data_IF_311661894621
#
_entry.id   IF_311661894621
#
_cell.length_a   1.000
_cell.length_b   1.000
_cell.length_c   1.000
_cell.angle_alpha   90.00
_cell.angle_beta   90.00
_cell.angle_gamma   90.00
#
_symmetry.space_group_name_H-M   'P 1'
#
loop_
_entity.id
_entity.type
_entity.pdbx_description
1 polymer ?
#
# COMPACT_ATOMS: atom_id res chain seq x y z
N UNK A 1 4.97 -55.46 -33.38
CA UNK A 1 5.55 -54.00 -33.02
C UNK A 1 4.51 -53.51 -32.22
N UNK A 2 5.35 -52.97 -31.18
CA UNK A 2 4.70 -52.31 -30.22
C UNK A 2 3.66 -51.04 -30.87
N UNK A 3 2.48 -50.98 -30.12
CA UNK A 3 1.93 -49.91 -30.86
C UNK A 3 2.42 -48.36 -29.69
N UNK A 4 2.71 -47.60 -29.92
CA UNK A 4 3.09 -46.44 -29.30
C UNK A 4 1.69 -45.37 -29.32
N UNK A 5 0.96 -45.29 -28.07
CA UNK A 5 0.25 -44.56 -28.14
C UNK A 5 0.94 -42.51 -28.04
N UNK A 6 0.14 -42.67 -29.67
CA UNK A 6 0.49 -40.76 -29.37
C UNK A 6 -0.41 -40.30 -27.75
N UNK A 7 0.65 -39.78 -27.84
CA UNK A 7 0.16 -38.91 -26.53
C UNK A 7 -0.08 -37.63 -26.98
N UNK A 8 -1.53 -37.39 -26.74
CA UNK A 8 -1.83 -35.80 -27.00
C UNK A 8 -1.40 -34.77 -26.49
N UNK A 9 0.01 -34.18 -26.67
CA UNK A 9 0.77 -33.44 -25.86
C UNK A 9 -0.52 -31.97 -25.38
N UNK A 10 -1.62 -32.06 -25.86
CA UNK A 10 -2.48 -30.69 -25.51
C UNK A 10 -3.16 -31.82 -24.13
N UNK A 11 -3.58 -32.70 -24.17
CA UNK A 11 -3.82 -33.12 -22.77
C UNK A 11 -2.71 -33.60 -21.61
N UNK A 12 -1.84 -33.56 -22.33
CA UNK A 12 -0.44 -34.00 -20.94
C UNK A 12 -0.30 -32.26 -20.60
N UNK A 13 0.07 -31.38 -21.46
CA UNK A 13 0.20 -30.12 -20.89
C UNK A 13 -1.43 -29.38 -20.03
N UNK A 14 -2.28 -29.89 -20.65
CA UNK A 14 -3.69 -29.24 -19.53
C UNK A 14 -3.42 -30.34 -17.94
N UNK A 15 -3.04 -31.64 -18.13
CA UNK A 15 -3.01 -31.78 -17.11
C UNK A 15 -1.51 -31.78 -15.84
N UNK A 16 -0.42 -31.08 -16.69
CA UNK A 16 0.89 -30.65 -16.24
C UNK A 16 0.32 -29.45 -15.24
N UNK A 17 -0.97 -28.50 -16.14
CA UNK A 17 -1.19 -27.24 -15.58
C UNK A 17 -2.15 -27.34 -14.48
N UNK A 18 -2.96 -28.53 -14.52
CA UNK A 18 -3.85 -28.80 -13.14
C UNK A 18 -3.20 -29.38 -12.25
N UNK A 19 -1.90 -30.30 -12.52
CA UNK A 19 -1.48 -30.76 -11.28
C UNK A 19 -0.66 -29.78 -10.80
N UNK A 20 -0.15 -28.62 -11.41
CA UNK A 20 0.27 -27.42 -10.74
C UNK A 20 -0.28 -26.64 -9.94
N UNK A 21 -1.61 -26.36 -10.34
CA UNK A 21 -2.91 -26.06 -9.78
C UNK A 21 -3.12 -26.64 -8.95
N UNK A 22 -3.24 -27.78 -8.70
CA UNK A 22 -3.46 -28.66 -7.39
C UNK A 22 -2.17 -28.68 -6.80
N UNK A 23 -1.28 -28.64 -6.70
CA UNK A 23 0.15 -28.55 -6.06
C UNK A 23 0.06 -27.26 -5.46
N UNK A 24 -0.36 -26.15 -6.06
CA UNK A 24 -0.36 -24.49 -5.44
C UNK A 24 -1.51 -24.92 -4.50
N UNK A 25 -2.82 -25.14 -4.46
CA UNK A 25 -3.80 -24.85 -3.42
C UNK A 25 -3.75 -26.04 -2.52
N UNK A 26 -2.89 -27.35 -2.67
CA UNK A 26 -2.17 -28.02 -1.39
C UNK A 26 -1.18 -27.51 -0.49
N UNK A 27 -0.69 -26.09 -1.37
CA UNK A 27 0.48 -25.66 -0.55
C UNK A 27 0.33 -24.58 0.33
N UNK A 28 -0.96 -24.23 0.22
CA UNK A 28 -1.51 -23.07 0.98
C UNK A 28 -2.43 -24.03 1.90
N UNK A 29 -2.15 -23.88 3.02
CA UNK A 29 -2.77 -24.08 4.68
C UNK A 29 -4.56 -24.06 4.33
N UNK A 30 -5.11 -25.59 4.25
CA UNK A 30 -6.75 -25.58 4.75
C UNK A 30 -7.19 -23.86 5.37
N UNK A 31 -6.67 -23.31 5.29
CA UNK A 31 -7.02 -21.77 6.14
C UNK A 31 -7.37 -20.65 5.54
N UNK A 32 -7.51 -20.80 3.85
CA UNK A 32 -8.03 -20.12 2.99
C UNK A 32 -9.17 -20.04 2.77
N UNK A 33 -10.35 -19.82 3.21
CA UNK A 33 -11.85 -19.87 2.90
C UNK A 33 -12.22 -19.94 1.38
N UNK A 34 -12.64 -20.81 1.24
CA UNK A 34 -13.01 -21.58 -0.16
C UNK A 34 -14.00 -20.82 -1.12
N UNK A 35 -13.80 -19.22 -0.58
CA UNK A 35 -14.77 -18.52 -1.55
C UNK A 35 -14.53 -17.34 -2.51
N UNK A 36 -13.06 -17.21 -2.74
CA UNK A 36 -13.08 -16.03 -3.91
C UNK A 36 -12.25 -16.84 -5.13
N UNK A 37 -11.44 -17.79 -4.66
CA UNK A 37 -10.83 -18.55 -5.97
C UNK A 37 -11.93 -19.48 -6.88
N UNK A 38 -12.59 -20.28 -6.34
CA UNK A 38 -13.51 -20.89 -6.94
C UNK A 38 -14.62 -19.99 -7.85
N UNK A 39 -15.30 -18.16 -6.82
CA UNK A 39 -15.83 -17.87 -7.98
C UNK A 39 -15.30 -16.90 -9.54
N UNK A 40 -14.12 -16.64 -9.09
CA UNK A 40 -13.37 -16.24 -10.17
C UNK A 40 -13.11 -17.35 -11.46
N UNK A 41 -12.78 -18.78 -10.64
CA UNK A 41 -12.97 -19.70 -11.90
C UNK A 41 -14.26 -20.17 -12.49
N UNK A 42 -15.61 -20.32 -11.94
CA UNK A 42 -16.76 -20.62 -12.25
C UNK A 42 -17.21 -19.84 -12.93
N UNK A 43 -16.55 -18.25 -13.05
CA UNK A 43 -17.04 -17.19 -14.42
C UNK A 43 -16.52 -17.78 -15.67
N UNK A 44 -15.54 -18.22 -15.38
CA UNK A 44 -14.49 -18.93 -16.37
C UNK A 44 -14.36 -19.64 -16.77
N UNK A 45 -14.25 -20.91 -16.46
CA UNK A 45 -14.25 -22.12 -16.69
C UNK A 45 -15.54 -22.96 -17.02
N UNK A 46 -15.42 -23.06 -18.49
CA UNK A 46 -16.96 -24.03 -19.59
C UNK A 46 -16.83 -25.82 -18.58
N UNK A 47 -17.55 -26.13 -17.78
CA UNK A 47 -16.98 -27.80 -17.55
C UNK A 47 -17.28 -28.43 -18.41
N UNK A 48 -18.14 -28.21 -19.92
CA UNK A 48 -18.71 -29.08 -20.97
C UNK A 48 -17.28 -29.00 -21.48
N UNK A 49 -16.53 -27.93 -22.24
CA UNK A 49 -15.73 -28.20 -22.75
C UNK A 49 -14.05 -27.94 -22.36
N UNK A 50 -13.89 -27.85 -21.33
CA UNK A 50 -12.57 -27.65 -20.78
C UNK A 50 -11.81 -26.57 -20.94
N UNK A 51 -12.15 -25.65 -21.49
CA UNK A 51 -11.75 -24.63 -22.03
C UNK A 51 -12.28 -23.57 -21.10
N UNK A 52 -11.36 -22.25 -20.83
CA UNK A 52 -11.51 -21.16 -20.37
C UNK A 52 -11.77 -19.80 -21.14
N UNK A 53 -13.30 -19.46 -20.97
CA UNK A 53 -13.53 -18.62 -22.06
C UNK A 53 -13.19 -16.96 -20.86
N UNK A 54 -11.90 -16.49 -21.71
CA UNK A 54 -11.65 -15.18 -21.22
C UNK A 54 -12.18 -13.93 -21.78
N UNK A 55 -13.34 -14.38 -22.63
CA UNK A 55 -14.10 -12.48 -23.02
C UNK A 55 -14.93 -11.89 -22.26
N UNK A 56 -14.56 -11.45 -20.97
CA UNK A 56 -15.11 -10.24 -20.57
C UNK A 56 -13.77 -9.59 -19.36
N UNK A 57 -13.41 -8.44 -19.79
CA UNK A 57 -12.61 -7.24 -19.27
C UNK A 57 -11.39 -7.43 -19.05
N UNK A 58 -10.53 -6.54 -20.35
CA UNK A 58 -8.96 -7.17 -20.59
C UNK A 58 -8.25 -6.49 -19.63
N UNK A 59 -8.95 -5.51 -18.32
CA UNK A 59 -8.31 -5.26 -17.30
C UNK A 59 -8.20 -6.01 -16.16
N UNK A 60 -8.95 -6.76 -15.95
CA UNK A 60 -8.82 -8.02 -14.85
C UNK A 60 -7.33 -9.06 -15.63
N UNK A 61 -7.71 -9.42 -16.72
CA UNK A 61 -6.73 -10.17 -17.60
C UNK A 61 -5.75 -10.44 -17.48
N UNK A 62 -5.19 -8.60 -17.79
CA UNK A 62 -3.99 -8.32 -18.00
C UNK A 62 -3.25 -8.36 -16.31
N UNK A 63 -4.03 -8.33 -15.39
CA UNK A 63 -3.47 -8.41 -14.07
C UNK A 63 -3.06 -9.52 -13.88
N UNK A 64 -4.12 -10.26 -13.94
CA UNK A 64 -4.22 -11.92 -13.38
C UNK A 64 -3.26 -12.77 -14.26
N UNK A 65 -3.09 -12.80 -16.01
CA UNK A 65 -1.74 -12.99 -16.49
C UNK A 65 -0.43 -12.14 -16.22
N UNK A 66 -0.68 -11.10 -15.81
CA UNK A 66 0.85 -10.51 -15.07
C UNK A 66 1.67 -11.12 -13.53
N UNK A 67 0.27 -11.46 -12.74
CA UNK A 67 0.67 -12.10 -11.93
C UNK A 67 0.58 -13.45 -12.09
N UNK A 68 0.02 -14.65 -12.67
CA UNK A 68 0.81 -15.62 -13.21
C UNK A 68 2.17 -16.02 -13.74
N UNK A 69 1.94 -15.03 -14.65
CA UNK A 69 3.18 -15.09 -15.19
C UNK A 69 4.32 -14.97 -14.93
N UNK A 70 4.30 -13.73 -13.62
CA UNK A 70 5.16 -13.79 -12.36
C UNK A 70 5.67 -14.88 -11.80
N UNK A 71 4.46 -15.42 -10.98
CA UNK A 71 4.71 -17.04 -10.12
C UNK A 71 5.43 -18.07 -11.03
N UNK A 72 5.08 -18.33 -12.73
CA UNK A 72 5.29 -19.41 -13.19
C UNK A 72 6.73 -18.97 -14.28
N UNK A 73 7.18 -17.90 -14.32
CA UNK A 73 7.57 -17.81 -15.56
C UNK A 73 9.33 -17.26 -14.85
N UNK A 74 9.03 -16.99 -13.82
CA UNK A 74 10.44 -16.49 -12.60
C UNK A 74 11.33 -16.62 -11.92
N UNK A 75 11.23 -18.51 -11.94
CA UNK A 75 12.75 -18.81 -11.06
C UNK A 75 13.84 -18.75 -12.09
N UNK A 76 13.37 -19.19 -13.45
CA UNK A 76 14.15 -19.49 -14.69
C UNK A 76 14.75 -18.66 -15.75
N UNK A 77 14.41 -17.27 -15.60
CA UNK A 77 14.39 -16.23 -16.71
C UNK A 77 14.74 -15.04 -15.54
N UNK A 78 14.81 -15.36 -14.13
CA UNK A 78 14.65 -13.65 -13.64
C UNK A 78 16.37 -13.75 -13.11
N UNK A 79 17.51 -12.92 -13.66
CA UNK A 79 18.71 -13.10 -12.67
C UNK A 79 18.81 -12.94 -11.45
N UNK A 80 18.93 -13.70 -10.61
CA UNK A 80 18.84 -14.05 -9.13
C UNK A 80 20.25 -13.99 -8.58
N UNK A 81 21.24 -13.03 -9.57
CA UNK A 81 22.52 -12.94 -9.26
C UNK A 81 22.95 -11.50 -9.49
N UNK A 82 22.10 -10.77 -9.05
CA UNK A 82 21.92 -9.31 -9.45
C UNK A 82 22.51 -8.52 -10.78
N UNK A 83 23.16 -9.67 -11.72
CA UNK A 83 24.03 -8.88 -13.22
C UNK A 83 23.00 -8.07 -13.73
N UNK A 84 21.64 -8.56 -13.98
CA UNK A 84 20.79 -6.94 -14.12
C UNK A 84 20.85 -5.65 -13.74
N UNK A 85 20.86 -5.86 -12.35
CA UNK A 85 20.85 -4.57 -12.05
C UNK A 85 22.36 -3.96 -11.90
N UNK A 86 23.45 -4.68 -11.71
CA UNK A 86 24.65 -4.31 -12.15
C UNK A 86 24.63 -3.76 -13.35
N UNK A 87 23.84 -4.14 -14.26
CA UNK A 87 24.41 -3.89 -15.87
C UNK A 87 23.41 -2.83 -15.79
N UNK A 88 22.62 -2.34 -15.21
CA UNK A 88 21.09 -1.33 -15.31
C UNK A 88 22.68 -0.03 -14.72
N UNK A 89 23.13 -0.07 -13.58
CA UNK A 89 23.53 0.96 -13.13
C UNK A 89 25.33 1.42 -13.69
N UNK A 90 25.92 0.37 -13.86
CA UNK A 90 27.02 0.42 -15.15
C UNK A 90 26.92 1.20 -16.43
N UNK A 91 25.63 0.62 -16.65
CA UNK A 91 25.03 1.50 -18.05
C UNK A 91 24.75 2.70 -17.82
N UNK A 92 24.02 2.71 -16.95
CA UNK A 92 23.43 4.66 -16.53
C UNK A 92 24.93 5.30 -16.71
N UNK A 93 25.84 4.70 -15.64
CA UNK A 93 27.16 5.89 -15.01
C UNK A 93 28.21 5.94 -16.14
N UNK A 94 28.27 4.62 -17.12
CA UNK A 94 29.00 4.96 -18.39
C UNK A 94 28.59 5.65 -19.56
N UNK A 95 27.35 5.62 -19.85
CA UNK A 95 26.23 5.79 -21.40
C UNK A 95 25.57 7.38 -21.10
N UNK A 96 25.65 7.48 -19.32
CA UNK A 96 24.36 8.60 -19.48
C UNK A 96 23.24 8.41 -19.19
N UNK A 97 22.53 7.19 -19.98
CA UNK A 97 21.42 7.10 -20.36
C UNK A 97 20.93 5.08 -20.03
N UNK A 98 20.28 4.51 -19.82
CA UNK A 98 20.00 3.01 -20.37
C UNK A 98 18.28 2.73 -20.81
N UNK A 99 18.26 1.94 -21.69
CA UNK A 99 17.00 1.70 -21.94
C UNK A 99 16.66 0.42 -21.22
N UNK A 100 15.56 0.72 -20.11
CA UNK A 100 14.97 -0.44 -19.82
C UNK A 100 13.50 -1.25 -20.15
N UNK A 101 13.50 -2.12 -20.71
CA UNK A 101 11.79 -2.79 -20.91
C UNK A 101 11.37 -3.44 -19.85
N UNK A 102 10.10 -2.79 -19.70
CA UNK A 102 9.21 -3.26 -19.07
C UNK A 102 7.72 -3.61 -19.78
N UNK A 103 7.32 -4.81 -19.74
CA UNK A 103 6.69 -5.99 -20.39
C UNK A 103 6.66 -5.42 -22.03
N UNK A 104 5.82 -4.40 -22.89
CA UNK A 104 6.04 -4.52 -24.28
C UNK A 104 6.67 -3.02 -24.45
N UNK A 105 6.70 -1.93 -23.26
CA UNK A 105 7.73 -0.62 -23.22
C UNK A 105 8.65 -0.89 -23.30
N UNK A 106 9.57 0.12 -23.93
CA UNK A 106 10.75 0.71 -23.82
C UNK A 106 10.63 1.90 -22.92
N UNK A 107 11.65 2.06 -21.81
CA UNK A 107 12.17 3.59 -21.26
C UNK A 107 13.19 3.83 -21.52
N UNK A 108 14.14 4.95 -21.94
CA UNK A 108 14.74 5.93 -21.70
C UNK A 108 15.00 6.39 -20.07
N UNK A 109 16.36 6.08 -19.64
CA UNK A 109 16.30 5.96 -18.19
C UNK A 109 17.71 6.96 -18.26
N UNK A 110 17.88 8.14 -17.65
CA UNK A 110 19.29 8.94 -17.08
C UNK A 110 19.22 9.54 -16.34
N UNK A 111 20.04 10.61 -15.87
CA UNK A 111 19.82 11.19 -14.22
C UNK A 111 19.03 12.19 -14.31
N UNK A 112 18.79 12.92 -15.28
CA UNK A 112 17.06 13.57 -15.21
C UNK A 112 15.93 13.13 -14.47
N UNK A 113 16.01 11.63 -14.69
CA UNK A 113 15.20 10.59 -14.60
C UNK A 113 14.81 10.97 -12.62
N UNK A 114 15.90 11.23 -12.40
CA UNK A 114 16.64 10.95 -10.59
C UNK A 114 15.49 11.11 -10.14
N UNK A 115 14.70 10.71 -9.24
CA UNK A 115 13.57 11.62 -8.14
C UNK A 115 14.13 11.44 -6.67
N UNK A 116 14.38 9.87 -6.45
CA UNK A 116 14.99 10.09 -4.60
C UNK A 116 15.67 8.81 -4.67
N UNK A 117 16.45 8.71 -3.82
CA UNK A 117 16.91 7.30 -3.24
C UNK A 117 16.46 6.83 -1.63
N UNK A 118 15.97 6.08 -1.85
CA UNK A 118 15.86 5.18 -0.10
C UNK A 118 17.16 5.23 0.63
N UNK A 119 16.93 4.83 1.79
CA UNK A 119 18.21 4.69 2.67
C UNK A 119 18.54 3.17 2.54
N UNK A 120 17.45 2.22 2.10
CA UNK A 120 17.55 0.72 2.34
C UNK A 120 17.04 0.00 1.13
N UNK A 121 16.33 0.85 0.20
CA UNK A 121 15.11 0.17 -0.44
C UNK A 121 15.89 -0.15 -2.29
N UNK A 122 15.66 1.75 -2.45
CA UNK A 122 15.54 1.70 -3.95
C UNK A 122 16.00 2.90 -4.41
N UNK A 123 16.86 3.08 -6.15
CA UNK A 123 16.65 4.46 -6.48
C UNK A 123 15.39 4.62 -6.78
N UNK A 124 14.84 6.05 -7.24
CA UNK A 124 13.59 5.73 -7.98
C UNK A 124 13.36 6.69 -9.05
N UNK A 125 13.29 6.19 -9.83
CA UNK A 125 13.28 6.86 -11.69
C UNK A 125 12.17 6.93 -12.07
N UNK A 126 12.07 8.40 -12.48
CA UNK A 126 10.50 8.56 -13.46
C UNK A 126 10.61 8.08 -15.14
N UNK A 127 9.58 7.38 -15.29
CA UNK A 127 9.76 6.88 -16.22
C UNK A 127 8.81 7.85 -17.26
N UNK A 128 8.43 9.05 -17.14
CA UNK A 128 7.79 9.86 -17.56
C UNK A 128 6.48 9.46 -18.81
N UNK A 129 5.53 8.43 -17.77
CA UNK A 129 4.05 7.60 -18.33
C UNK A 129 3.35 8.26 -17.09
N UNK A 130 4.03 8.68 -15.58
CA UNK A 130 3.30 9.36 -14.73
C UNK A 130 3.42 8.31 -14.02
N UNK A 131 4.42 7.42 -14.20
CA UNK A 131 4.93 6.67 -12.66
C UNK A 131 6.64 6.63 -12.65
N UNK A 132 7.01 5.98 -11.75
CA UNK A 132 8.41 5.89 -11.36
C UNK A 132 8.56 4.29 -11.46
N UNK A 133 9.70 3.96 -11.67
CA UNK A 133 10.23 2.39 -10.78
C UNK A 133 11.80 2.58 -9.59
N UNK A 134 11.57 1.84 -8.73
CA UNK A 134 12.03 1.69 -7.59
C UNK A 134 13.01 0.64 -8.01
N UNK A 135 14.23 0.81 -8.78
CA UNK A 135 15.42 -0.25 -8.27
C UNK A 135 16.13 -1.22 -7.70
N UNK A 136 16.24 -2.11 -7.67
CA UNK A 136 16.95 -3.08 -5.57
C UNK A 136 18.32 -2.06 -5.72
N UNK A 137 18.32 -2.21 -4.13
CA UNK A 137 19.61 -2.21 -4.20
C UNK A 137 20.26 -2.54 -2.93
N UNK A 138 19.32 -3.67 -2.11
CA UNK A 138 19.54 -4.74 -1.57
C UNK A 138 19.91 -5.84 -1.97
N UNK A 139 20.09 -6.98 -1.56
CA UNK A 139 19.95 -8.27 -2.29
C UNK A 139 18.98 -8.80 -3.26
N UNK A 140 19.08 -9.85 -4.04
CA UNK A 140 17.82 -10.29 -4.92
C UNK A 140 16.77 -10.96 -3.42
N UNK A 141 17.25 -11.80 -3.26
CA UNK A 141 16.25 -12.26 -1.78
C UNK A 141 14.78 -11.46 -1.26
N UNK A 142 15.48 -10.33 -0.66
CA UNK A 142 15.71 -8.82 0.27
C UNK A 142 14.63 -8.13 -0.93
N UNK A 143 14.98 -7.94 -2.20
CA UNK A 143 14.32 -7.14 -2.97
C UNK A 143 12.75 -7.84 -3.20
N UNK A 144 13.31 -9.13 -3.33
CA UNK A 144 11.76 -9.92 -3.62
C UNK A 144 10.86 -10.10 -2.74
N UNK A 145 11.16 -9.72 -1.62
CA UNK A 145 9.96 -10.22 -0.38
C UNK A 145 9.22 -9.02 -0.47
N UNK A 146 10.41 -7.75 -0.53
CA UNK A 146 10.08 -6.64 -0.30
C UNK A 146 9.05 -6.01 -1.33
N UNK A 147 9.37 -6.35 -2.42
CA UNK A 147 8.51 -5.86 -3.75
C UNK A 147 7.05 -6.78 -4.00
N UNK A 148 7.11 -7.99 -2.83
CA UNK A 148 5.87 -8.66 -2.75
C UNK A 148 5.10 -7.99 -1.47
N UNK A 149 5.55 -8.06 -0.71
CA UNK A 149 4.96 -7.68 0.41
C UNK A 149 4.41 -6.46 0.49
N UNK A 150 5.42 -5.68 -0.41
CA UNK A 150 4.50 -4.00 -1.11
C UNK A 150 3.00 -4.29 -1.47
N UNK A 151 3.37 -4.93 -2.51
CA UNK A 151 1.74 -5.23 -3.41
C UNK A 151 0.81 -5.81 -2.79
N UNK A 152 1.46 -7.13 -2.31
CA UNK A 152 0.04 -7.58 -1.08
C UNK A 152 -0.46 -6.80 -0.26
N UNK A 153 0.61 -5.98 0.31
CA UNK A 153 -0.50 -5.30 1.85
C UNK A 153 -0.96 -3.77 0.86
N UNK A 154 -0.95 -3.31 -0.56
CA UNK A 154 -1.54 -2.11 -0.87
C UNK A 154 -2.54 -3.25 -1.83
N UNK A 155 -2.91 -4.05 -2.20
CA UNK A 155 -3.66 -4.90 -2.64
C UNK A 155 -4.58 -5.17 -1.46
N UNK A 156 -4.37 -5.93 -0.18
CA UNK A 156 -5.20 -6.11 0.83
C UNK A 156 -6.07 -4.56 1.34
N UNK A 157 -4.94 -3.76 1.79
CA UNK A 157 -5.81 -2.26 1.93
C UNK A 157 -7.09 -1.80 1.16
N UNK A 158 -6.33 -1.59 -0.10
CA UNK A 158 -7.24 -1.56 -1.05
C UNK A 158 -9.28 -2.40 -1.22
N UNK A 159 -8.89 -3.54 -1.07
CA UNK A 159 -10.26 -4.28 -0.63
C UNK A 159 -10.93 -3.96 0.66
N UNK A 160 -10.16 -3.38 1.55
CA UNK A 160 -10.91 -2.62 2.44
C UNK A 160 -11.42 -1.12 1.94
N UNK A 161 -11.16 -0.84 0.45
CA UNK A 161 -11.66 0.60 0.42
C UNK A 161 -10.60 1.89 0.60
N UNK A 162 -9.41 1.03 1.40
CA UNK A 162 -8.25 2.17 1.91
C UNK A 162 -7.58 2.43 0.74
N UNK A 163 -6.96 3.82 0.78
CA UNK A 163 -5.99 4.38 -0.41
C UNK A 163 -4.46 3.87 -0.39
N UNK A 164 -4.21 3.45 -0.97
CA UNK A 164 -2.80 2.66 -1.73
C UNK A 164 -2.62 2.75 -3.12
N UNK A 165 -1.12 3.57 -3.38
CA UNK A 165 -0.45 3.61 -4.35
C UNK A 165 -0.77 2.53 -5.15
N UNK A 166 -0.92 1.96 -6.54
CA UNK A 166 -1.50 0.95 -7.24
C UNK A 166 -0.12 0.79 -8.05
N UNK A 167 0.73 -0.14 -6.75
CA UNK A 167 1.83 -0.93 -7.16
C UNK A 167 2.22 -1.89 -7.97
N UNK A 168 3.08 -1.99 -8.75
CA UNK A 168 3.18 -3.12 -9.41
C UNK A 168 4.44 -3.61 -9.37
N UNK A 169 5.03 -4.89 -9.05
CA UNK A 169 6.21 -5.90 -9.19
C UNK A 169 5.97 -6.28 -10.87
N UNK A 170 7.23 -5.70 -11.59
CA UNK A 170 7.37 -5.99 -12.60
C UNK A 170 8.45 -6.81 -13.14
N UNK A 171 8.53 -7.76 -14.36
CA UNK A 171 9.79 -7.78 -15.38
C UNK A 171 10.62 -6.52 -15.88
N UNK A 172 11.79 -6.10 -15.43
CA UNK A 172 12.56 -5.16 -15.92
C UNK A 172 13.39 -6.12 -16.87
N UNK A 173 14.08 -5.23 -18.47
CA UNK A 173 15.77 -5.89 -18.70
C UNK A 173 15.50 -4.89 -19.92
N UNK A 174 17.39 -5.61 -19.86
CA UNK A 174 18.10 -4.58 -20.17
C UNK A 174 19.50 -5.49 -20.59
N UNK A 175 19.92 -5.68 -22.63
CA UNK A 175 20.83 -6.48 -22.51
C UNK A 175 20.07 -8.20 -22.65
N UNK A 176 19.12 -8.44 -22.66
CA UNK A 176 18.59 -9.91 -22.14
C UNK A 176 18.82 -10.43 -21.05
N UNK A 177 19.60 -9.61 -20.08
CA UNK A 177 19.10 -9.60 -18.37
C UNK A 177 18.55 -9.23 -17.93
N UNK A 178 17.32 -9.74 -17.04
CA UNK A 178 16.00 -9.65 -16.23
C UNK A 178 16.19 -9.65 -15.51
N UNK A 179 15.43 -8.49 -14.45
CA UNK A 179 15.62 -7.99 -12.81
C UNK A 179 14.32 -7.39 -12.15
N UNK A 180 13.83 -7.19 -11.00
CA UNK A 180 12.56 -7.08 -10.76
C UNK A 180 12.91 -5.87 -10.20
N UNK A 181 11.90 -4.83 -10.35
CA UNK A 181 11.66 -3.27 -10.13
C UNK A 181 10.05 -3.75 -9.60
N UNK A 182 9.84 -2.10 -8.66
CA UNK A 182 8.71 -2.12 -8.24
C UNK A 182 7.94 -0.50 -9.06
N UNK A 183 7.13 -1.00 -9.89
CA UNK A 183 6.47 -0.03 -11.01
C UNK A 183 5.49 0.90 -9.90
N UNK A 184 5.44 2.21 -9.91
CA UNK A 184 4.55 3.33 -9.28
C UNK A 184 4.23 4.12 -9.30
N UNK A 185 2.56 4.83 -9.33
CA UNK A 185 2.43 6.10 -9.72
C UNK A 185 3.44 6.92 -9.01
N UNK A 186 3.98 8.14 -9.36
CA UNK A 186 4.39 9.35 -9.23
C UNK A 186 3.62 10.28 -8.75
N UNK A 187 4.20 10.84 -7.61
CA UNK A 187 3.41 12.23 -6.82
C UNK A 187 2.74 12.96 -7.05
N UNK A 188 4.30 13.43 -8.10
CA UNK A 188 3.62 14.70 -9.15
C UNK A 188 2.00 14.70 -10.27
N UNK A 189 2.51 13.11 -10.31
CA UNK A 189 0.96 12.57 -11.37
C UNK A 189 -0.35 12.48 -10.83
N UNK A 190 0.06 12.20 -9.63
CA UNK A 190 -1.14 12.09 -8.80
C UNK A 190 -2.32 13.05 -8.09
N UNK A 191 -1.05 14.55 -8.67
CA UNK A 191 -1.84 15.76 -8.48
C UNK A 191 -2.87 15.73 -9.30
N UNK A 192 -2.67 15.40 -10.96
CA UNK A 192 -3.54 15.49 -12.13
C UNK A 192 -4.38 14.67 -11.83
N UNK A 193 -4.35 13.68 -11.22
CA UNK A 193 -5.51 12.78 -10.71
C UNK A 193 -6.85 13.31 -9.94
N UNK A 194 -5.86 14.27 -9.70
CA UNK A 194 -6.55 14.85 -7.97
C UNK A 194 -6.35 14.23 -6.75
N UNK A 195 -5.26 13.72 -6.28
CA UNK A 195 -4.97 13.57 -5.17
C UNK A 195 -3.41 14.04 -4.86
N UNK A 196 -3.67 14.85 -3.95
CA UNK A 196 -2.18 15.01 -2.98
C UNK A 196 -2.02 14.15 -1.86
N UNK A 197 -0.86 14.03 -2.24
CA UNK A 197 0.08 12.57 -1.05
C UNK A 197 1.12 13.90 -0.21
N UNK A 198 0.83 13.68 1.66
CA UNK A 198 1.16 14.68 2.46
C UNK A 198 2.33 13.43 2.94
N UNK A 199 3.47 13.59 3.38
CA UNK A 199 4.10 13.37 4.80
C UNK A 199 4.45 14.20 5.73
N UNK A 200 4.57 13.49 6.87
CA UNK A 200 4.86 14.25 8.41
C UNK A 200 6.19 14.78 8.50
N UNK A 201 7.61 14.49 7.70
CA UNK A 201 8.75 14.57 7.83
C UNK A 201 9.75 15.33 6.37
N UNK A 202 9.27 15.31 5.34
CA UNK A 202 9.89 16.06 4.31
C UNK A 202 9.16 17.42 3.99
N UNK A 203 9.48 18.74 3.82
CA UNK A 203 9.11 19.85 4.03
C UNK A 203 8.56 19.65 2.30
N UNK A 204 8.26 18.56 1.50
CA UNK A 204 7.56 18.53 0.14
C UNK A 204 6.51 17.58 0.47
N UNK A 205 5.35 18.61 0.68
CA UNK A 205 3.75 18.47 0.64
C UNK A 205 3.85 18.60 -0.71
N UNK A 206 2.38 17.40 -1.61
CA UNK A 206 2.49 17.33 -2.93
C UNK A 206 1.24 18.24 -3.16
N UNK A 207 0.93 19.16 -3.57
CA UNK A 207 -0.30 19.79 -3.99
C UNK A 207 -0.19 21.16 -2.79
N UNK A 208 -1.63 21.88 -3.69
CA UNK A 208 -1.21 23.39 -2.34
C UNK A 208 -2.72 23.52 -1.85
N UNK A 209 -3.66 22.14 -1.63
CA UNK A 209 -4.86 22.54 -0.78
C UNK A 209 -4.76 22.70 0.56
N UNK A 210 -5.04 24.10 1.17
CA UNK A 210 -5.27 24.09 2.76
C UNK A 210 -6.31 23.52 3.43
N UNK A 211 -6.10 23.08 4.46
CA UNK A 211 -6.62 22.40 5.54
C UNK A 211 -7.81 23.18 6.05
N UNK A 212 -7.11 24.34 6.78
CA UNK A 212 -8.02 25.33 7.31
C UNK A 212 -7.52 26.68 6.68
N UNK A 213 -6.63 27.01 6.26
CA UNK A 213 -6.54 28.61 5.47
C UNK A 213 -6.37 29.77 5.97
N UNK A 214 -7.13 29.65 7.58
CA UNK A 214 -7.12 30.55 8.02
C UNK A 214 -7.20 29.90 9.77
N UNK A 215 -6.78 30.94 10.98
CA UNK A 215 -8.12 30.89 12.19
C UNK A 215 -8.65 30.83 12.64
N UNK A 216 -9.53 31.67 12.03
CA UNK A 216 -11.11 31.26 12.46
C UNK A 216 -11.57 30.34 11.88
N UNK A 217 -11.65 29.52 11.40
CA UNK A 217 -11.05 27.97 10.80
C UNK A 217 -11.04 27.24 11.93
N UNK A 218 -9.44 27.03 11.88
CA UNK A 218 -8.90 26.71 13.36
C UNK A 218 -9.47 26.13 14.48
N UNK A 219 -9.88 27.42 14.96
CA UNK A 219 -10.54 27.90 16.29
C UNK A 219 -12.35 27.20 16.08
N UNK A 220 -12.50 26.55 15.14
CA UNK A 220 -13.91 26.20 15.30
C UNK A 220 -13.87 25.00 15.55
N UNK A 221 -14.76 24.33 16.01
CA UNK A 221 -14.72 22.98 16.23
C UNK A 221 -15.26 22.13 15.28
N UNK A 222 -16.42 23.04 15.14
CA UNK A 222 -17.00 22.47 13.91
C UNK A 222 -16.96 22.42 12.41
N UNK A 223 -15.94 23.09 12.07
CA UNK A 223 -14.79 23.26 11.19
C UNK A 223 -14.03 21.63 10.93
N UNK A 224 -13.32 21.17 12.63
CA UNK A 224 -12.48 20.26 12.27
C UNK A 224 -13.28 18.81 12.07
N UNK A 225 -14.45 18.67 12.79
CA UNK A 225 -15.62 17.39 12.97
C UNK A 225 -15.79 17.29 11.36
N UNK A 226 -16.02 18.44 10.77
CA UNK A 226 -16.34 18.27 8.67
C UNK A 226 -14.91 17.60 8.46
N UNK A 227 -14.19 18.64 8.93
CA UNK A 227 -12.59 17.73 8.12
C UNK A 227 -12.05 17.08 7.84
N UNK A 228 -12.48 16.19 9.47
CA UNK A 228 -11.55 14.99 9.98
C UNK A 228 -12.69 13.99 10.05
N UNK A 229 -14.01 14.20 8.85
CA UNK A 229 -14.60 12.80 9.00
C UNK A 229 -14.71 12.09 8.20
N UNK A 230 -13.93 12.16 7.14
CA UNK A 230 -13.55 10.82 5.90
C UNK A 230 -12.24 10.17 6.84
N UNK A 231 -11.31 11.02 7.23
CA UNK A 231 -10.51 10.51 8.08
C UNK A 231 -10.50 9.42 8.95
N UNK A 232 -11.44 9.86 9.80
CA UNK A 232 -11.88 9.23 10.66
C UNK A 232 -12.64 7.70 10.48
N UNK A 233 -12.90 7.47 9.22
CA UNK A 233 -13.78 6.37 8.49
C UNK A 233 -12.50 5.87 8.45
N UNK A 234 -11.47 6.33 7.86
CA UNK A 234 -10.56 5.02 7.16
C UNK A 234 -9.68 4.55 8.24
N UNK A 235 -9.61 4.97 9.72
CA UNK A 235 -9.09 4.78 10.67
C UNK A 235 -9.89 3.61 11.17
N UNK A 236 -10.99 3.99 11.40
CA UNK A 236 -12.06 2.88 11.88
C UNK A 236 -12.08 1.48 10.89
N UNK A 237 -12.22 1.54 9.61
CA UNK A 237 -12.24 0.46 8.81
C UNK A 237 -10.50 -0.40 9.02
N UNK A 238 -9.53 0.77 9.19
CA UNK A 238 -8.11 -0.19 9.31
C UNK A 238 -8.21 -0.71 10.78
N UNK A 239 -8.51 0.05 11.78
CA UNK A 239 -8.44 -0.88 12.72
C UNK A 239 -9.20 -1.96 13.31
N UNK A 240 -10.87 -1.78 12.79
CA UNK A 240 -11.56 -3.02 12.80
C UNK A 240 -11.35 -4.35 11.89
N UNK A 241 -10.43 -3.83 11.30
CA UNK A 241 -9.68 -5.04 10.27
C UNK A 241 -8.54 -6.04 11.05
N UNK A 242 -7.96 -5.11 12.05
CA UNK A 242 -6.84 -5.33 13.21
C UNK A 242 -5.68 -5.24 12.71
N UNK A 243 -5.56 -3.83 10.89
CA UNK A 243 -4.82 -3.47 10.60
C UNK A 243 -3.93 -2.42 11.67
N UNK A 244 -2.27 -2.66 11.90
CA UNK A 244 -1.74 -1.40 12.38
C UNK A 244 -0.78 -1.43 11.41
N UNK A 245 -0.74 0.53 10.77
CA UNK A 245 0.27 0.72 10.17
C UNK A 245 1.28 1.59 10.64
N UNK A 246 2.71 1.23 10.59
CA UNK A 246 3.76 1.84 11.40
C UNK A 246 3.46 3.41 10.52
N UNK A 247 3.66 4.64 11.53
CA UNK A 247 3.70 5.83 11.90
C UNK A 247 4.60 6.08 10.19
N UNK A 248 5.64 5.45 9.69
CA UNK A 248 6.29 5.88 8.49
C UNK A 248 5.89 5.61 7.37
N UNK A 249 4.45 4.66 7.35
CA UNK A 249 3.89 4.08 5.78
C UNK A 249 2.06 4.86 5.97
N UNK A 250 2.30 5.77 7.10
CA UNK A 250 0.99 6.46 7.17
C UNK A 250 1.03 7.70 6.66
N UNK A 251 0.62 8.23 5.51
CA UNK A 251 0.30 9.72 4.55
C UNK A 251 -1.15 9.96 4.83
N UNK A 252 -1.25 11.17 4.40
CA UNK A 252 -2.39 11.82 4.35
C UNK A 252 -2.46 11.75 2.83
N UNK A 253 -3.67 11.76 2.48
CA UNK A 253 -3.97 12.06 1.08
C UNK A 253 -5.22 13.64 1.08
N UNK A 254 -5.41 14.45 0.09
CA UNK A 254 -6.37 15.67 0.08
C UNK A 254 -7.30 14.67 -1.40
N UNK A 255 -8.24 14.65 -1.24
CA UNK A 255 -9.09 14.05 -2.81
C UNK A 255 -9.80 14.94 -3.43
N UNK A 256 -9.91 14.76 -4.75
CA UNK A 256 -11.00 15.36 -4.85
C UNK A 256 -12.28 14.60 -5.26
N UNK A 257 -13.90 15.14 -5.13
CA UNK A 257 -14.76 14.50 -4.93
C UNK A 257 -15.47 14.95 -6.88
N UNK A 258 -16.61 14.13 -6.76
CA UNK A 258 -16.99 14.63 -7.85
C UNK A 258 -17.35 15.98 -7.87
N UNK A 259 -17.81 16.45 -6.81
CA UNK A 259 -18.02 18.06 -6.78
C UNK A 259 -16.81 18.89 -7.24
N UNK A 260 -16.02 18.37 -7.34
CA UNK A 260 -14.59 19.55 -7.04
C UNK A 260 -14.55 20.36 -8.14
N UNK A 261 -14.37 22.11 -8.09
CA UNK A 261 -14.34 22.23 -9.41
C UNK A 261 -12.95 22.42 -9.63
N UNK A 262 -12.88 22.44 -10.89
CA UNK A 262 -11.62 23.01 -11.80
C UNK A 262 -11.17 23.89 -11.01
N UNK A 263 -9.61 23.70 -10.69
CA UNK A 263 -9.08 24.66 -10.38
C UNK A 263 -7.59 24.14 -10.26
N UNK A 264 -6.40 25.63 -10.23
CA UNK A 264 -5.13 25.11 -10.38
C UNK A 264 -4.62 24.63 -9.35
N UNK A 265 -3.97 23.54 -9.51
CA UNK A 265 -3.37 23.05 -8.68
C UNK A 265 -2.16 23.43 -7.46
N UNK A 266 -1.27 24.83 -8.26
CA UNK A 266 -0.42 25.67 -8.13
C UNK A 266 -0.71 26.68 -7.35
N UNK A 267 -1.89 26.49 -7.44
CA UNK A 267 -2.88 28.02 -6.87
C UNK A 267 -3.18 27.36 -5.21
N UNK A 268 -2.68 28.15 -4.06
CA UNK A 268 -3.15 27.47 -2.60
C UNK A 268 -5.01 27.61 -2.86
N UNK A 269 -5.73 26.87 -2.04
CA UNK A 269 -7.10 26.68 -1.61
C UNK A 269 -7.47 25.96 -0.79
N UNK A 270 -8.85 26.55 -0.44
CA UNK A 270 -9.49 26.13 1.33
C UNK A 270 -10.08 24.29 0.63
N UNK A 271 -9.63 23.19 1.36
CA UNK A 271 -10.01 21.92 1.33
C UNK A 271 -11.82 21.95 0.90
N UNK A 272 -12.51 22.47 1.95
CA UNK A 272 -14.21 23.01 1.77
C UNK A 272 -14.27 23.93 0.83
N UNK A 273 -13.70 24.79 -0.21
CA UNK A 273 -13.82 25.20 -1.06
C UNK A 273 -13.72 24.58 -2.08
N UNK A 274 -13.11 24.06 -2.23
CA UNK A 274 -12.79 22.77 -3.08
C UNK A 274 -13.65 21.43 -2.97
N UNK A 275 -14.70 21.19 -2.41
CA UNK A 275 -15.26 20.32 -2.30
C UNK A 275 -14.13 18.94 -2.21
N UNK A 276 -13.05 18.67 -1.56
CA UNK A 276 -12.04 17.65 -1.47
C UNK A 276 -12.56 17.67 0.22
N UNK A 277 -11.87 15.65 0.14
CA UNK A 277 -12.11 14.76 1.41
C UNK A 277 -10.63 14.81 1.50
N UNK A 278 -10.25 14.79 3.35
CA UNK A 278 -9.33 14.06 3.74
C UNK A 278 -9.08 12.70 4.16
N UNK A 279 -7.83 12.31 3.81
CA UNK A 279 -8.48 10.53 3.86
C UNK A 279 -6.65 10.07 4.55
N UNK A 280 -7.05 9.24 4.69
CA UNK A 280 -5.06 8.23 4.89
C UNK A 280 -4.71 7.99 3.95
N UNK A 281 -3.64 7.41 3.54
CA UNK A 281 -2.67 7.02 2.53
C UNK A 281 -1.75 6.45 2.76
N UNK A 282 -1.94 5.22 2.54
CA UNK A 282 -1.11 4.19 3.03
C UNK A 282 0.22 3.66 1.93
N UNK A 283 1.17 3.44 2.29
CA UNK A 283 2.57 4.07 1.35
C UNK A 283 3.90 3.24 2.18
N UNK A 284 5.35 2.54 1.48
CA UNK A 284 6.23 2.35 2.15
C UNK A 284 6.31 1.33 3.29
N UNK A 285 5.30 0.10 2.73
CA UNK A 285 5.46 -1.12 3.94
C UNK A 285 6.63 -1.37 3.90
N UNK A 286 7.77 -1.43 3.45
CA UNK A 286 9.03 -2.00 3.55
C UNK A 286 9.77 -1.71 4.63
N UNK A 287 10.17 -2.52 5.40
CA UNK A 287 10.89 -2.09 6.61
C UNK A 287 12.28 -3.05 7.33
N UNK A 288 13.58 -2.65 7.51
CA UNK A 288 14.50 -3.66 7.37
C UNK A 288 14.61 -5.08 7.57
N UNK A 289 15.23 -6.15 7.03
CA UNK A 289 15.21 -7.36 6.05
C UNK A 289 15.42 -8.25 7.69
N UNK A 290 15.40 -7.87 8.46
CA UNK A 290 15.06 -8.81 9.75
C UNK A 290 13.78 -8.42 10.16
N UNK A 291 13.33 -7.81 10.41
CA UNK A 291 11.64 -7.28 10.96
C UNK A 291 10.51 -7.76 10.22
N UNK A 292 10.50 -8.11 9.16
CA UNK A 292 9.69 -8.25 8.03
C UNK A 292 9.36 -10.22 7.97
N UNK A 293 9.24 -10.29 9.74
CA UNK A 293 7.74 -11.75 9.23
C UNK A 293 6.55 -10.60 9.50
N UNK A 294 6.08 -10.82 8.86
CA UNK A 294 4.39 -10.68 8.28
C UNK A 294 3.14 -10.35 9.60
N UNK A 295 3.86 -10.36 10.61
CA UNK A 295 3.66 -10.92 11.87
C UNK A 295 4.01 -9.45 12.68
N UNK A 296 4.66 -8.58 12.71
CA UNK A 296 5.26 -7.59 13.90
C UNK A 296 4.20 -6.35 13.96
N UNK A 297 3.57 -6.24 12.51
CA UNK A 297 2.69 -5.04 12.74
C UNK A 297 0.93 -5.66 13.09
N UNK A 298 1.13 -6.73 14.38
CA UNK A 298 0.04 -6.97 14.80
C UNK A 298 0.40 -7.10 16.30
N UNK A 299 0.48 -6.06 17.30
CA UNK A 299 0.34 -6.00 18.29
C UNK A 299 -0.88 -5.22 18.96
N UNK A 300 -2.38 -5.93 18.38
CA UNK A 300 -2.88 -5.74 19.17
C UNK A 300 -3.81 -6.56 19.68
N UNK A 301 -4.26 -7.08 21.05
CA UNK A 301 -4.75 -8.22 21.61
C UNK A 301 -3.69 -9.53 21.63
N UNK A 302 -3.61 -9.78 22.79
CA UNK A 302 -3.31 -11.63 23.34
C UNK A 302 -4.65 -11.91 23.62
N UNK A 303 -5.50 -11.99 22.97
CA UNK A 303 -6.84 -12.85 22.58
C UNK A 303 -6.51 -14.53 23.24
N UNK A 304 -5.75 -14.59 24.37
CA UNK A 304 -6.08 -16.02 25.32
C UNK A 304 -6.56 -16.54 25.24
N UNK A 305 -7.19 -16.60 23.82
CA UNK A 305 -8.51 -18.16 24.19
C UNK A 305 -9.72 -18.49 24.85
N UNK A 306 -9.89 -17.38 25.16
CA UNK A 306 -10.77 -17.18 26.69
C UNK A 306 -11.96 -17.02 26.27
N UNK A 307 -12.11 -15.49 24.95
CA UNK A 307 -13.23 -14.93 24.49
C UNK A 307 -13.66 -14.17 25.32
N UNK A 308 -12.65 -13.55 26.25
CA UNK A 308 -12.99 -12.38 26.88
C UNK A 308 -12.12 -11.15 26.64
N UNK A 309 -12.82 -10.21 26.36
CA UNK A 309 -12.10 -9.28 25.76
C UNK A 309 -11.74 -7.79 26.99
N UNK A 310 -10.84 -7.82 27.12
CA UNK A 310 -9.97 -6.77 28.38
C UNK A 310 -10.12 -5.52 27.82
N UNK A 311 -11.54 -4.86 27.65
CA UNK A 311 -12.13 -3.92 26.55
C UNK A 311 -11.35 -2.60 27.22
N UNK A 312 -10.62 -1.93 28.27
CA UNK A 312 -9.95 -1.21 28.28
C UNK A 312 -8.87 -0.98 28.08
N UNK A 313 -8.02 -1.76 27.81
CA UNK A 313 -6.43 -1.86 26.78
C UNK A 313 -6.76 -1.86 25.60
N UNK A 314 -7.77 -2.09 25.00
CA UNK A 314 -8.14 -1.92 23.36
C UNK A 314 -8.80 -0.75 23.19
N UNK A 315 -9.37 0.19 24.11
CA UNK A 315 -9.59 1.41 24.52
C UNK A 315 -8.60 2.49 24.28
N UNK A 316 -7.71 2.30 24.67
CA UNK A 316 -6.54 3.01 25.30
C UNK A 316 -5.59 3.13 24.05
N UNK A 317 -5.52 1.57 23.66
CA UNK A 317 -4.52 1.75 22.26
C UNK A 317 -5.09 2.10 20.68
N UNK A 318 -6.53 2.14 20.60
CA UNK A 318 -6.96 2.54 19.98
C UNK A 318 -7.22 3.91 19.73
N UNK A 319 -7.10 4.34 21.10
CA UNK A 319 -6.84 5.91 20.94
C UNK A 319 -5.66 6.55 20.88
N UNK A 320 -4.90 5.77 21.16
CA UNK A 320 -3.31 6.50 21.32
C UNK A 320 -3.25 6.03 19.60
N UNK A 321 -3.84 5.20 18.92
CA UNK A 321 -3.11 4.83 17.19
C UNK A 321 -3.94 5.86 16.89
N UNK A 322 -4.79 6.31 16.72
CA UNK A 322 -6.06 7.32 16.50
C UNK A 322 -5.62 8.76 16.75
N UNK A 323 -4.78 8.85 18.11
CA UNK A 323 -3.61 10.52 18.02
C UNK A 323 -2.62 10.48 17.43
N UNK A 324 -2.42 9.66 16.99
CA UNK A 324 -1.75 9.00 15.67
C UNK A 324 -1.34 9.88 14.28
N UNK A 325 -2.58 9.58 14.44
CA UNK A 325 -3.13 9.73 12.59
C UNK A 325 -3.86 11.53 12.46
N UNK A 326 -4.44 12.19 13.55
CA UNK A 326 -4.45 13.19 14.34
C UNK A 326 -3.27 14.01 13.52
N UNK A 327 -1.85 13.72 14.70
CA UNK A 327 -1.07 13.79 14.55
C UNK A 327 -0.73 14.70 13.13
N UNK A 328 -0.50 13.10 12.36
CA UNK A 328 -0.33 13.15 10.75
C UNK A 328 -0.76 14.10 10.08
N UNK A 329 -1.84 14.20 9.79
CA UNK A 329 -2.98 15.27 9.83
C UNK A 329 -2.76 16.71 9.55
N UNK A 330 -2.61 17.17 11.16
CA UNK A 330 -1.78 18.12 11.13
C UNK A 330 -0.36 18.39 10.55
N UNK A 331 0.51 17.40 10.82
CA UNK A 331 2.01 17.55 9.78
C UNK A 331 1.87 17.55 8.33
N UNK A 332 0.74 17.52 8.06
CA UNK A 332 -0.01 17.42 6.36
C UNK A 332 -0.36 18.54 5.82
N UNK A 333 0.14 19.93 6.63
CA UNK A 333 -0.53 21.36 6.42
C UNK A 333 0.54 21.46 5.78
N UNK A 334 0.60 22.71 4.36
CA UNK A 334 1.91 23.15 3.85
C UNK A 334 2.85 24.20 4.65
N UNK A 335 3.61 24.37 4.10
CA UNK A 335 4.68 25.52 5.30
C UNK A 335 4.22 26.73 4.81
N UNK A 336 3.38 26.81 3.90
CA UNK A 336 2.50 28.62 3.86
C UNK A 336 1.26 28.61 4.41
N UNK A 337 0.54 27.12 4.84
CA UNK A 337 -0.74 27.25 5.84
C UNK A 337 -0.60 27.26 7.49
N UNK A 338 0.91 26.35 7.36
CA UNK A 338 2.04 26.63 8.96
C UNK A 338 1.84 28.52 9.13
N UNK A 339 2.62 29.03 8.37
CA UNK A 339 2.76 30.26 8.28
C UNK A 339 1.60 30.88 9.09
N UNK A 340 0.67 30.71 7.94
CA UNK A 340 -0.16 31.99 7.95
C UNK A 340 -1.62 31.75 9.11
N UNK A 341 -1.67 30.03 9.49
CA UNK A 341 -1.78 30.12 11.18
C UNK A 341 -1.15 30.40 12.38
N UNK A 342 -0.02 30.57 12.03
CA UNK A 342 1.06 30.72 13.60
C UNK A 342 2.05 31.63 13.83
N UNK A 343 1.80 32.48 12.48
CA UNK A 343 2.97 33.59 12.24
C UNK A 343 4.52 33.22 11.88
N UNK A 344 4.96 32.49 12.05
CA UNK A 344 6.05 31.41 12.53
C UNK A 344 6.69 30.73 11.10
N UNK A 345 7.91 31.06 10.71
CA UNK A 345 8.37 29.69 9.67
C UNK A 345 8.55 28.16 10.81
N UNK A 346 8.18 27.38 9.89
CA UNK A 346 8.20 25.67 10.22
C UNK A 346 9.43 25.51 10.73
N UNK A 347 9.76 25.12 11.68
CA UNK A 347 11.19 24.76 12.27
C UNK A 347 10.97 23.40 12.27
N UNK A 348 9.95 22.75 11.70
CA UNK A 348 10.17 21.39 11.28
C UNK A 348 9.32 20.38 12.62
N UNK A 349 8.84 20.97 13.50
CA UNK A 349 7.79 20.43 14.49
C UNK A 349 6.67 20.44 14.60
N UNK A 350 5.94 20.90 13.28
CA UNK A 350 4.92 20.84 12.44
C UNK A 350 3.11 21.42 13.38
N UNK A 351 2.39 21.69 12.59
CA UNK A 351 1.25 22.44 13.26
C UNK A 351 0.98 21.59 14.66
N UNK A 352 0.99 20.77 14.59
CA UNK A 352 0.12 19.69 16.15
C UNK A 352 0.78 19.90 17.33
N UNK A 353 2.34 20.64 17.21
CA UNK A 353 2.67 21.11 18.84
C UNK A 353 2.31 22.21 18.73
N UNK A 354 1.95 23.23 18.15
CA UNK A 354 1.66 24.64 18.36
C UNK A 354 -0.41 24.24 18.33
N UNK A 355 -0.84 23.06 17.72
CA UNK A 355 -2.09 22.98 18.25
C UNK A 355 -2.59 22.64 19.97
N UNK A 356 -1.33 21.62 19.77
CA UNK A 356 -1.10 21.24 21.55
C UNK A 356 -1.86 22.22 22.62
N UNK A 357 -1.58 23.26 22.38
CA UNK A 357 -1.58 24.79 23.83
C UNK A 357 -2.69 24.81 23.09
N UNK A 358 -4.06 24.72 22.12
CA UNK A 358 -5.37 25.45 22.03
C UNK A 358 -6.58 24.50 22.55
N UNK A 359 -7.41 24.82 23.13
CA UNK A 359 -8.55 24.29 23.46
C UNK A 359 -9.06 23.70 22.79
N UNK A 360 -9.48 24.28 21.52
CA UNK A 360 -9.94 23.32 20.75
C UNK A 360 -9.73 22.17 20.21
N UNK A 361 -8.20 22.21 19.86
CA UNK A 361 -7.35 20.79 19.93
C UNK A 361 -7.52 19.87 20.74
N UNK A 362 -7.70 19.98 21.92
CA UNK A 362 -7.89 19.49 23.11
C UNK A 362 -8.66 18.41 23.12
N UNK A 363 -10.08 19.86 23.43
CA UNK A 363 -11.41 19.37 23.01
C UNK A 363 -11.65 18.24 21.88
N UNK A 364 -11.29 19.14 20.33
CA UNK A 364 -11.58 17.51 19.48
C UNK A 364 -11.04 16.26 19.21
N UNK A 365 -9.53 16.34 20.02
CA UNK A 365 -8.70 15.11 19.89
C UNK A 365 -9.57 14.64 20.75
N UNK A 366 -9.92 14.89 21.69
CA UNK A 366 -11.00 13.62 23.21
C UNK A 366 -12.03 13.40 22.35
N UNK A 367 -12.88 14.53 21.40
CA UNK A 367 -14.07 13.74 20.54
C UNK A 367 -13.54 12.65 19.19
N UNK A 368 -12.41 12.87 18.83
CA UNK A 368 -12.07 12.39 17.83
C UNK A 368 -11.16 10.73 18.36
N UNK A 369 -11.09 10.77 19.14
CA UNK A 369 -10.00 9.58 19.95
C UNK A 369 -11.37 8.87 19.87
N UNK A 370 -12.31 9.28 21.09
CA UNK A 370 -13.76 8.49 21.66
C UNK A 370 -14.59 8.08 20.65
N UNK A 371 -14.95 9.11 19.43
CA UNK A 371 -15.60 8.25 18.55
C UNK A 371 -14.65 6.98 17.28
N UNK A 372 -13.69 7.20 16.92
CA UNK A 372 -12.79 6.22 16.93
C UNK A 372 -12.68 5.13 17.52
N UNK A 373 -13.39 5.11 19.07
CA UNK A 373 -12.86 3.73 19.86
C UNK A 373 -14.25 3.46 19.49
N UNK A 374 -15.16 3.90 19.60
CA UNK A 374 -17.45 3.68 19.77
C UNK A 374 -16.90 2.91 18.18
N UNK A 375 -16.63 3.59 16.85
CA UNK A 375 -16.49 3.35 15.82
C UNK A 375 -16.01 1.71 15.38
N UNK A 376 -14.74 1.81 16.08
CA UNK A 376 -14.11 0.58 15.86
C UNK A 376 -14.71 -0.53 16.75
N UNK A 377 -15.38 -0.59 17.86
CA UNK A 377 -15.87 -1.34 18.98
C UNK A 377 -17.37 -1.76 18.21
N UNK A 378 -17.45 -0.97 17.44
CA UNK A 378 -19.16 -1.04 16.85
C UNK A 378 -19.04 -1.79 15.34
N UNK A 379 -17.30 -2.12 14.65
CA UNK A 379 -17.51 -2.68 13.73
C UNK A 379 -16.99 -3.65 14.24
N UNK A 380 -16.36 -4.52 14.77
CA UNK A 380 -16.10 -5.39 15.58
C UNK A 380 -16.95 -6.62 15.79
N UNK A 381 -18.02 -5.70 17.01
CA UNK A 381 -19.43 -6.08 17.12
C UNK A 381 -20.07 -6.58 15.66
N UNK A 382 -20.01 -6.48 14.67
CA UNK A 382 -20.88 -7.05 13.50
C UNK A 382 -20.33 -8.24 13.30
N UNK A 383 -19.19 -8.94 13.97
CA UNK A 383 -18.29 -10.02 13.26
C UNK A 383 -18.67 -11.00 14.27
N UNK A 384 -19.55 -12.25 13.54
CA UNK A 384 -19.23 -13.55 14.45
C UNK A 384 -17.74 -13.91 15.15
N UNK A 385 -18.66 -14.74 16.01
CA UNK A 385 -16.63 -15.38 16.56
C UNK A 385 -16.37 -16.09 15.91
N UNK A 386 -16.60 -16.34 14.99
CA UNK A 386 -15.13 -17.63 13.90
C UNK A 386 -14.47 -16.11 12.99
N UNK A 387 -15.23 -15.21 12.46
CA UNK A 387 -14.90 -14.27 11.95
C UNK A 387 -13.87 -12.84 12.90
N UNK A 388 -14.11 -13.05 14.02
CA UNK A 388 -13.41 -12.76 14.99
C UNK A 388 -12.22 -13.05 15.55
N UNK A 389 -12.22 -14.44 15.40
CA UNK A 389 -11.10 -15.57 15.67
C UNK A 389 -10.11 -15.52 14.39
N UNK A 390 -10.73 -15.69 13.33
CA UNK A 390 -9.98 -15.19 11.88
C UNK A 390 -9.05 -14.43 11.65
N UNK A 391 -10.29 -13.02 11.52
CA UNK A 391 -9.24 -11.39 11.84
C UNK A 391 -8.35 -11.40 12.90
N UNK A 392 -8.31 -12.01 14.26
CA UNK A 392 -7.50 -11.21 15.04
C UNK A 392 -6.96 -12.30 16.11
N UNK A 393 -6.79 -13.81 15.38
CA UNK A 393 -6.68 -15.15 15.89
C UNK A 393 -5.18 -15.68 15.56
N UNK A 394 -5.07 -14.86 14.57
CA UNK A 394 -3.26 -15.39 13.85
C UNK A 394 -2.29 -14.24 14.78
N UNK A 395 -2.07 -14.34 15.98
CA UNK A 395 -1.12 -14.26 16.80
C UNK A 395 0.36 -15.32 16.64
N UNK A 396 1.14 -14.85 15.67
CA UNK A 396 2.19 -15.27 15.24
C UNK A 396 2.68 -15.28 16.94
N UNK A 397 2.50 -15.99 17.78
CA UNK A 397 3.69 -16.26 19.57
C UNK A 397 5.04 -15.90 18.09
N UNK A 398 6.18 -15.02 18.78
CA UNK A 398 7.40 -15.49 18.58
C UNK A 398 7.81 -16.49 18.74
N UNK A 399 7.75 -17.12 17.32
CA UNK A 399 9.38 -18.44 16.57
C UNK A 399 10.26 -17.64 16.80
N UNK A 400 10.88 -17.76 18.51
CA UNK A 400 12.73 -18.16 18.45
C UNK A 400 12.31 -18.60 17.14
N UNK A 401 13.19 -17.96 15.94
CA UNK A 401 13.92 -18.61 15.18
C UNK A 401 15.22 -19.20 16.23
N UNK A 402 14.86 -20.59 16.57
CA UNK A 402 15.66 -21.35 17.21
C UNK A 402 17.26 -21.42 16.17
N UNK A 403 17.72 -20.54 16.67
CA UNK A 403 19.52 -20.85 16.03
C UNK A 403 20.04 -22.04 16.46
N UNK A 404 19.60 -23.15 15.86
CA UNK A 404 20.04 -24.68 16.58
C UNK A 404 19.69 -25.47 15.17
N UNK A 405 20.18 -24.86 14.12
CA UNK A 405 21.33 -25.53 12.98
C UNK A 405 22.17 -25.05 12.64
N UNK A 406 23.08 -25.24 12.62
CA UNK A 406 24.63 -24.42 11.85
C UNK A 406 24.46 -24.75 10.70
#
# INVERSE_FOLDING_TARGET
>A
MKNEEKIDEKAECTREYMSILRRFFHSFSPQIGFIEVPLILTCYFDPSNNTVNLNKDNTMKKAFLNQIQFWFLAPSEIDTSDEGVKLFYETLNAQGNVNVTIGDTQYSINSENYVSSGSSKAIIYDLSDGNVIAVQQVNYETWKRMTEDEVNVSNKLRTLGLLTPNQQRCIASINNKKFIVLKMPHFNHLITQGIQVRRLWYGKSFGNTLLFGNLGNFLNLNYWQSLFQHLKQDIIITLANGVLINVDSKYIAIIDTQSTPKHDVNVPGLISDRNQQLHAYFFDFSHKVESLQYNQCFYFVDFQGTGEILEENVKEEVAHVAGTYLSQALNAVTSHEYILLTGKENSGLGLWCWAANHDVYKEFKSQFESEIVTGVIAEIEKLTPEQKKERFSEVPTRRTLDCSVM
#
